data_IF_192922988907
#
_entry.id   IF_192922988907
#
_cell.length_a   1.000
_cell.length_b   1.000
_cell.length_c   1.000
_cell.angle_alpha   90.00
_cell.angle_beta   90.00
_cell.angle_gamma   90.00
#
_symmetry.space_group_name_H-M   'P 1'
#
loop_
_entity.id
_entity.type
_entity.pdbx_description
1 polymer ?
#
# COMPACT_ATOMS: atom_id res chain seq x y z
N UNK A 1 -22.20 15.38 -1.15
CA UNK A 1 -23.03 13.47 -1.56
C UNK A 1 -21.34 13.21 -1.56
N UNK A 2 -20.86 12.62 -0.21
CA UNK A 2 -19.96 11.55 -0.09
C UNK A 2 -19.73 10.68 -0.90
N UNK A 3 -18.78 10.58 -1.78
CA UNK A 3 -18.67 9.46 -2.59
C UNK A 3 -17.79 8.17 -1.88
N UNK A 4 -18.96 7.01 -1.38
CA UNK A 4 -18.24 6.16 -0.87
C UNK A 4 -17.18 5.11 -1.84
N UNK A 5 -16.12 5.19 -1.68
CA UNK A 5 -15.28 4.32 -2.56
C UNK A 5 -15.16 2.98 -1.96
N UNK A 6 -15.76 2.19 -2.50
CA UNK A 6 -16.01 0.32 -2.96
C UNK A 6 -14.70 -0.25 -3.27
N UNK A 7 -13.76 -0.03 -2.52
CA UNK A 7 -12.64 -1.00 -2.88
C UNK A 7 -11.90 -1.57 -1.75
N UNK A 8 -11.46 -2.64 -1.65
CA UNK A 8 -10.43 -3.98 -0.87
C UNK A 8 -9.11 -2.87 -0.92
N UNK A 9 -8.42 -2.54 -2.00
CA UNK A 9 -7.25 -2.26 -2.47
C UNK A 9 -7.52 -0.39 -3.04
N UNK A 10 -6.59 0.36 -2.68
CA UNK A 10 -5.71 1.36 -3.19
C UNK A 10 -4.21 1.37 -3.81
N UNK A 11 -4.22 1.28 -4.68
CA UNK A 11 -2.71 1.21 -5.01
C UNK A 11 -2.48 2.44 -5.50
N UNK A 12 -1.37 3.11 -4.81
CA UNK A 12 -0.61 4.46 -4.79
C UNK A 12 0.97 4.30 -5.76
N UNK A 13 1.09 5.16 -6.67
CA UNK A 13 1.92 4.84 -7.58
C UNK A 13 2.91 6.58 -7.54
N UNK A 14 4.08 6.58 -7.29
CA UNK A 14 4.96 7.28 -7.51
C UNK A 14 6.12 7.25 -8.07
N UNK A 15 6.54 8.16 -9.00
CA UNK A 15 7.51 8.48 -10.00
C UNK A 15 9.10 9.17 -9.08
N UNK A 16 8.59 9.30 -7.86
CA UNK A 16 9.41 9.64 -6.70
C UNK A 16 9.49 8.90 -5.58
N UNK A 17 10.33 9.00 -4.38
CA UNK A 17 10.09 8.45 -3.45
C UNK A 17 8.40 8.49 -2.25
N UNK A 18 8.09 7.69 -1.99
CA UNK A 18 6.94 7.74 -0.84
C UNK A 18 7.34 8.48 0.82
N UNK A 19 7.28 9.92 1.13
CA UNK A 19 7.64 9.97 2.09
C UNK A 19 6.88 9.83 3.80
N UNK A 20 7.81 9.62 4.46
CA UNK A 20 6.92 9.03 5.74
C UNK A 20 5.51 9.42 6.50
N UNK A 21 5.57 10.64 5.73
CA UNK A 21 4.48 11.14 6.84
C UNK A 21 3.20 10.59 5.50
N UNK A 22 3.18 10.47 4.30
CA UNK A 22 2.57 9.46 3.78
C UNK A 22 1.84 8.28 3.79
N UNK A 23 3.64 7.24 4.38
CA UNK A 23 2.58 6.33 5.09
C UNK A 23 2.46 6.10 6.07
N UNK A 24 2.64 6.95 7.05
CA UNK A 24 1.89 7.02 8.34
C UNK A 24 0.34 7.22 8.20
N UNK A 25 0.12 8.71 7.47
CA UNK A 25 -1.21 8.39 7.10
C UNK A 25 -1.81 7.38 6.70
N UNK A 26 -1.55 7.15 5.52
CA UNK A 26 -2.11 5.89 4.72
C UNK A 26 -2.04 4.63 6.13
N UNK A 27 -0.95 4.23 6.63
CA UNK A 27 -0.98 3.27 8.03
C UNK A 27 -2.19 3.62 9.16
N UNK A 28 -2.22 4.87 9.06
CA UNK A 28 -3.66 5.19 10.05
C UNK A 28 -4.96 4.77 9.35
N UNK A 29 -5.38 5.34 8.47
CA UNK A 29 -6.40 4.96 7.03
C UNK A 29 -6.66 3.07 7.34
N UNK A 30 -5.33 2.68 7.51
CA UNK A 30 -5.67 1.07 6.78
C UNK A 30 -6.17 0.65 8.26
N UNK A 31 -5.56 0.75 9.29
CA UNK A 31 -5.97 0.89 10.83
C UNK A 31 -7.35 0.81 10.97
N UNK A 32 -7.98 1.94 10.81
CA UNK A 32 -9.19 2.90 10.53
C UNK A 32 -10.24 1.87 10.02
N UNK A 33 -9.61 0.89 8.87
CA UNK A 33 -10.71 0.45 7.34
C UNK A 33 -10.23 -0.80 7.64
N UNK A 34 -11.86 -1.35 6.78
CA UNK A 34 -11.49 -2.58 5.90
C UNK A 34 -10.54 -2.37 4.72
N UNK A 35 -9.54 -1.00 4.40
CA UNK A 35 -8.97 -0.93 2.99
C UNK A 35 -7.30 -1.17 3.01
N UNK A 36 -6.85 -1.64 2.36
CA UNK A 36 -5.63 -1.87 1.75
C UNK A 36 -4.70 -0.96 1.24
N UNK A 37 -3.76 -0.34 1.63
CA UNK A 37 -2.72 0.95 0.64
C UNK A 37 -1.87 0.48 -0.01
N UNK A 38 -1.51 0.29 -1.13
CA UNK A 38 -0.04 -0.50 -1.24
C UNK A 38 0.13 0.70 -1.98
N UNK A 39 1.53 0.79 -1.48
CA UNK A 39 2.82 1.89 -2.07
C UNK A 39 4.00 1.47 -3.07
N UNK A 40 3.63 1.91 -4.15
CA UNK A 40 4.34 1.89 -5.08
C UNK A 40 5.53 3.07 -5.82
N UNK A 41 6.81 2.72 -5.48
CA UNK A 41 7.86 4.22 -5.46
C UNK A 41 8.48 3.83 -6.99
N UNK A 42 9.48 4.70 -6.85
CA UNK A 42 10.15 4.98 -8.50
C UNK A 42 11.49 3.22 -8.23
N UNK A 43 11.60 2.93 -7.25
CA UNK A 43 12.73 1.83 -7.40
C UNK A 43 11.65 0.46 -7.78
N UNK A 44 10.19 0.45 -7.32
CA UNK A 44 9.55 -0.48 -7.60
C UNK A 44 9.63 -0.38 -9.10
N UNK A 45 9.15 1.25 -10.03
CA UNK A 45 8.52 1.21 -11.12
C UNK A 45 10.33 0.59 -12.08
N UNK A 46 10.88 0.95 -11.59
CA UNK A 46 12.16 0.84 -12.37
C UNK A 46 12.85 -0.44 -11.97
N UNK A 47 12.22 -1.44 -11.32
CA UNK A 47 12.68 -2.91 -11.25
C UNK A 47 11.14 -3.73 -12.33
N UNK A 48 9.86 -2.86 -12.62
CA UNK A 48 8.88 -3.53 -13.07
C UNK A 48 9.10 -3.40 -14.43
N UNK A 49 9.87 -1.84 -14.68
CA UNK A 49 10.17 -1.67 -16.28
C UNK A 49 11.18 -2.91 -16.80
N UNK A 50 12.70 -3.32 -15.87
CA UNK A 50 13.16 -3.99 -16.26
C UNK A 50 13.07 -5.53 -16.27
N UNK A 51 11.69 -5.74 -15.59
CA UNK A 51 11.36 -7.14 -15.53
C UNK A 51 9.49 -6.87 -14.98
N UNK A 52 8.69 -7.19 -15.74
CA UNK A 52 7.34 -6.96 -15.35
C UNK A 52 6.56 -8.06 -14.46
N UNK A 53 7.55 -8.99 -14.21
CA UNK A 53 6.97 -9.89 -12.81
C UNK A 53 7.63 -9.43 -11.92
N UNK A 54 8.36 -9.01 -11.92
CA UNK A 54 8.65 -7.59 -10.14
C UNK A 54 7.24 -7.42 -9.76
N UNK A 55 6.55 -6.67 -10.49
CA UNK A 55 5.26 -6.08 -10.15
C UNK A 55 4.79 -7.35 -8.88
N UNK A 56 5.06 -8.68 -8.80
CA UNK A 56 4.49 -9.50 -7.74
C UNK A 56 5.30 -9.38 -6.47
N UNK A 57 6.43 -9.09 -6.30
CA UNK A 57 7.17 -9.04 -5.42
C UNK A 57 7.37 -7.39 -4.74
N UNK A 58 7.19 -6.70 -5.31
CA UNK A 58 6.46 -5.44 -4.94
C UNK A 58 4.52 -5.53 -4.11
N UNK A 59 3.82 -5.92 -4.88
CA UNK A 59 2.48 -6.32 -4.55
C UNK A 59 2.82 -7.21 -2.95
N UNK A 60 3.38 -8.66 -2.90
CA UNK A 60 4.11 -9.48 -1.79
C UNK A 60 4.19 -8.31 -0.48
N UNK A 61 5.54 -7.68 -0.62
CA UNK A 61 6.20 -6.65 0.42
C UNK A 61 4.78 -5.80 0.65
N UNK A 62 4.25 -4.98 -0.09
CA UNK A 62 3.34 -4.05 0.78
C UNK A 62 2.03 -4.66 1.28
N UNK A 63 1.45 -6.24 0.84
CA UNK A 63 0.80 -7.33 0.86
C UNK A 63 0.68 -7.84 2.67
N UNK A 64 2.25 -7.92 2.78
CA UNK A 64 2.94 -8.14 3.87
C UNK A 64 2.88 -7.54 5.22
N UNK A 65 3.22 -5.92 4.81
CA UNK A 65 2.90 -4.65 5.40
C UNK A 65 1.60 -4.46 5.81
N UNK A 66 0.72 -4.60 5.12
CA UNK A 66 -0.69 -4.26 5.27
C UNK A 66 -1.00 -5.35 6.73
N UNK A 67 -0.82 -6.95 6.42
CA UNK A 67 -1.16 -8.05 7.06
C UNK A 67 -1.01 -7.55 8.78
N UNK A 68 0.60 -7.63 8.42
CA UNK A 68 1.24 -7.34 10.19
C UNK A 68 0.43 -6.08 10.54
N UNK A 69 0.34 -4.54 10.14
CA UNK A 69 -0.35 -3.82 10.50
C UNK A 69 -1.67 -4.36 11.34
N UNK A 70 -2.70 -4.76 10.54
CA UNK A 70 -4.13 -5.64 10.61
C UNK A 70 -4.34 -6.29 11.81
N UNK A 71 -2.99 -7.42 12.03
CA UNK A 71 -2.90 -8.51 12.81
C UNK A 71 -2.35 -7.86 14.48
N UNK A 72 -2.38 -6.79 14.30
CA UNK A 72 -2.14 -6.00 15.55
C UNK A 72 -3.35 -5.63 16.22
N UNK A 73 -4.41 -5.17 15.37
CA UNK A 73 -6.14 -4.98 15.77
C UNK A 73 -7.10 -5.48 15.92
N UNK A 74 -6.68 -7.15 15.74
CA UNK A 74 -6.89 -8.31 15.84
C UNK A 74 -7.10 -9.03 17.28
N UNK A 75 -5.72 -8.34 18.22
CA UNK A 75 -5.15 -9.29 19.15
C UNK A 75 -5.72 -8.02 20.39
N UNK A 76 -6.45 -6.83 20.43
CA UNK A 76 -6.65 -5.64 20.95
C UNK A 76 -8.34 -5.80 21.25
#
# INVERSE_FOLDING_TARGET
>A
MTHMLKSSAIIMVSTGEIGGEARRYANKVMADSNLAIVMLDRYDLEKITRCAASIIDAFEREALHAMRLKTLDLDA
#
